data_IF_786997158877
#
_entry.id   IF_786997158877
#
_cell.length_a   1.000
_cell.length_b   1.000
_cell.length_c   1.000
_cell.angle_alpha   90.00
_cell.angle_beta   90.00
_cell.angle_gamma   90.00
#
_symmetry.space_group_name_H-M   'P 1'
#
loop_
_entity.id
_entity.type
_entity.pdbx_description
1 polymer ?
#
# COMPACT_ATOMS: atom_id res chain seq x y z
N UNK A 1 -11.36 1.16 7.45
CA UNK A 1 -12.19 0.33 8.18
C UNK A 1 -11.97 -0.97 7.04
N UNK A 2 -12.37 -1.98 7.90
CA UNK A 2 -12.09 -3.02 6.77
C UNK A 2 -13.61 -3.61 6.71
N UNK A 3 -13.32 -3.43 5.19
CA UNK A 3 -15.10 -3.92 4.40
C UNK A 3 -15.76 -5.21 5.18
N UNK A 4 -16.99 -4.87 5.70
CA UNK A 4 -17.33 -6.29 6.17
C UNK A 4 -17.77 -6.73 4.96
N UNK A 5 -17.08 -8.19 4.92
CA UNK A 5 -17.57 -9.39 4.26
C UNK A 5 -18.57 -9.44 4.21
N UNK A 6 -19.66 -9.63 3.34
CA UNK A 6 -20.73 -9.65 3.12
C UNK A 6 -20.95 -11.41 2.88
N UNK A 7 -20.63 -12.13 4.04
CA UNK A 7 -20.66 -13.58 4.12
C UNK A 7 -22.39 -14.50 2.69
N UNK A 8 -23.08 -13.08 3.04
CA UNK A 8 -24.13 -13.74 2.05
C UNK A 8 -23.92 -13.57 0.26
N UNK A 9 -22.93 -12.71 0.07
CA UNK A 9 -22.80 -12.13 -1.42
C UNK A 9 -21.83 -13.56 -1.92
N UNK A 10 -21.21 -14.00 -1.32
CA UNK A 10 -20.46 -15.22 -1.62
C UNK A 10 -20.88 -16.40 -1.94
N UNK A 11 -21.63 -16.58 -0.76
CA UNK A 11 -22.70 -18.32 -0.23
C UNK A 11 -23.56 -17.80 -2.00
N UNK A 12 -24.13 -16.86 -2.61
CA UNK A 12 -24.65 -16.58 -3.88
C UNK A 12 -24.13 -17.27 -5.28
N UNK A 13 -22.66 -17.41 -4.79
CA UNK A 13 -21.92 -17.27 -5.97
C UNK A 13 -21.56 -19.39 -6.06
N UNK A 14 -21.84 -19.63 -4.82
CA UNK A 14 -21.31 -21.18 -5.36
C UNK A 14 -22.13 -22.15 -5.72
N UNK A 15 -21.08 -23.49 -6.90
CA UNK A 15 -22.09 -24.13 -7.51
C UNK A 15 -23.33 -24.96 -7.11
N UNK A 16 -23.31 -24.76 -6.01
CA UNK A 16 -24.16 -25.62 -5.25
C UNK A 16 -25.05 -25.31 -5.50
N UNK A 17 -25.06 -23.88 -5.51
CA UNK A 17 -26.64 -23.26 -6.08
C UNK A 17 -27.58 -23.90 -7.28
N UNK A 18 -26.21 -23.89 -8.34
CA UNK A 18 -26.74 -24.37 -9.34
C UNK A 18 -27.19 -25.66 -9.44
N UNK A 19 -26.89 -26.86 -8.55
CA UNK A 19 -27.39 -28.16 -8.74
C UNK A 19 -28.93 -28.18 -7.69
N UNK A 20 -29.07 -27.21 -7.07
CA UNK A 20 -30.84 -27.17 -6.49
C UNK A 20 -31.18 -26.35 -7.30
N UNK A 21 -31.00 -25.01 -8.25
CA UNK A 21 -31.67 -25.18 -9.33
C UNK A 21 -32.35 -26.24 -10.50
N UNK A 22 -31.23 -26.47 -10.51
CA UNK A 22 -31.64 -27.87 -11.68
C UNK A 22 -32.44 -28.89 -11.22
N UNK A 23 -32.12 -29.60 -9.80
CA UNK A 23 -33.22 -30.50 -9.14
C UNK A 23 -34.90 -29.88 -9.03
N UNK A 24 -34.69 -28.52 -9.04
CA UNK A 24 -36.40 -27.92 -8.73
C UNK A 24 -37.05 -27.82 -10.44
N UNK A 25 -36.08 -27.67 -11.55
CA UNK A 25 -36.63 -27.44 -12.65
C UNK A 25 -36.91 -29.17 -13.12
N UNK A 26 -36.41 -29.87 -12.42
CA UNK A 26 -36.72 -31.43 -13.05
C UNK A 26 -38.00 -31.23 -12.32
N UNK A 27 -38.09 -31.21 -10.76
CA UNK A 27 -39.69 -31.85 -9.98
C UNK A 27 -40.41 -30.72 -10.54
N UNK A 28 -40.40 -29.49 -11.45
CA UNK A 28 -41.79 -28.73 -11.97
C UNK A 28 -42.10 -29.27 -13.05
N UNK A 29 -40.68 -29.81 -13.96
CA UNK A 29 -41.45 -30.77 -14.95
C UNK A 29 -42.20 -32.11 -15.22
N UNK A 30 -41.84 -32.62 -13.62
CA UNK A 30 -42.59 -33.79 -13.54
C UNK A 30 -44.28 -33.50 -12.66
N UNK A 31 -44.17 -32.29 -11.94
CA UNK A 31 -45.64 -32.08 -11.54
C UNK A 31 -46.44 -31.84 -12.68
N UNK A 32 -46.01 -30.83 -13.67
CA UNK A 32 -46.75 -30.58 -14.42
C UNK A 32 -47.27 -31.30 -15.90
N UNK A 33 -46.38 -32.81 -15.68
CA UNK A 33 -46.49 -33.71 -16.65
C UNK A 33 -47.46 -34.99 -15.74
N UNK A 34 -47.67 -34.53 -14.82
CA UNK A 34 -48.48 -35.48 -14.13
C UNK A 34 -49.96 -35.50 -14.21
N UNK A 35 -50.59 -34.05 -13.44
CA UNK A 35 -52.17 -33.88 -13.11
C UNK A 35 -51.81 -32.35 -13.71
N UNK A 36 -52.70 -32.60 -15.40
CA UNK A 36 -52.73 -31.01 -15.91
C UNK A 36 -54.40 -30.29 -15.58
N UNK A 37 -55.64 -31.13 -14.98
CA UNK A 37 -56.92 -30.54 -15.03
C UNK A 37 -56.49 -29.72 -13.38
N UNK A 38 -56.12 -29.38 -12.17
CA UNK A 38 -55.81 -28.83 -11.39
C UNK A 38 -54.91 -27.64 -11.38
N UNK A 39 -56.04 -26.77 -11.41
CA UNK A 39 -55.55 -24.87 -11.65
C UNK A 39 -54.65 -24.51 -10.37
N UNK A 40 -54.66 -25.12 -9.10
CA UNK A 40 -53.90 -25.27 -7.82
C UNK A 40 -52.72 -25.37 -8.08
N UNK A 41 -52.87 -26.48 -8.25
CA UNK A 41 -51.32 -27.25 -8.67
C UNK A 41 -50.64 -26.79 -10.14
N UNK A 42 -50.72 -26.19 -10.70
CA UNK A 42 -50.40 -25.29 -12.39
C UNK A 42 -49.93 -24.11 -11.31
N UNK A 43 -50.81 -23.85 -10.43
CA UNK A 43 -50.49 -22.06 -9.18
C UNK A 43 -49.22 -22.34 -8.73
N UNK A 44 -49.02 -23.66 -7.78
CA UNK A 44 -48.22 -24.33 -6.83
C UNK A 44 -46.89 -24.83 -8.08
N UNK A 45 -46.93 -25.02 -9.05
CA UNK A 45 -45.69 -25.77 -10.43
C UNK A 45 -45.19 -24.89 -11.04
N UNK A 46 -45.76 -23.40 -10.87
CA UNK A 46 -45.22 -22.30 -11.27
C UNK A 46 -44.33 -21.49 -10.70
N UNK A 47 -45.21 -21.28 -9.39
CA UNK A 47 -44.27 -20.39 -8.15
C UNK A 47 -44.07 -21.06 -7.11
N UNK A 48 -44.26 -22.34 -6.71
CA UNK A 48 -43.84 -22.99 -5.71
C UNK A 48 -42.33 -23.69 -5.79
N UNK A 49 -41.64 -24.09 -6.98
CA UNK A 49 -40.08 -23.79 -6.94
C UNK A 49 -39.66 -22.33 -6.65
N UNK A 50 -39.80 -21.36 -7.15
CA UNK A 50 -39.59 -20.04 -6.73
C UNK A 50 -39.77 -20.14 -5.24
N UNK A 51 -40.52 -20.20 -4.81
CA UNK A 51 -41.02 -20.12 -3.44
C UNK A 51 -40.10 -20.86 -2.34
N UNK A 52 -40.28 -22.19 -2.60
CA UNK A 52 -39.01 -23.26 -1.98
C UNK A 52 -38.00 -22.94 -2.22
N UNK A 53 -37.89 -22.20 -3.36
CA UNK A 53 -36.03 -22.03 -3.65
C UNK A 53 -35.44 -21.28 -2.59
N UNK A 54 -36.17 -20.05 -3.01
CA UNK A 54 -36.30 -18.68 -2.06
C UNK A 54 -37.02 -18.81 -0.55
N UNK A 55 -37.08 -19.81 -0.16
CA UNK A 55 -37.40 -20.15 1.10
C UNK A 55 -35.75 -21.27 1.67
N UNK A 56 -35.47 -22.12 1.23
CA UNK A 56 -34.46 -22.77 1.16
C UNK A 56 -33.62 -21.92 1.22
N UNK A 57 -32.98 -20.60 0.28
CA UNK A 57 -31.90 -20.12 0.18
C UNK A 57 -32.13 -19.22 1.67
N UNK A 58 -32.99 -18.85 2.06
CA UNK A 58 -33.45 -17.91 3.47
C UNK A 58 -32.66 -19.02 4.61
N UNK A 59 -33.19 -19.96 4.60
CA UNK A 59 -33.06 -20.82 5.29
C UNK A 59 -31.83 -21.00 5.77
N UNK A 60 -30.55 -21.54 4.03
CA UNK A 60 -29.45 -21.81 4.11
C UNK A 60 -28.42 -20.64 4.34
N UNK A 61 -28.90 -19.27 4.04
CA UNK A 61 -28.70 -18.11 4.42
C UNK A 61 -28.47 -17.27 6.17
N UNK A 62 -29.52 -18.35 6.41
CA UNK A 62 -29.44 -17.34 7.94
C UNK A 62 -28.53 -18.81 8.89
N UNK A 63 -28.36 -19.90 8.37
CA UNK A 63 -28.13 -20.79 9.11
C UNK A 63 -26.07 -21.39 8.38
N UNK A 64 -25.92 -21.07 7.63
CA UNK A 64 -24.27 -20.43 7.32
C UNK A 64 -23.47 -19.64 7.82
N UNK A 65 -24.02 -18.49 8.03
CA UNK A 65 -22.97 -17.56 8.79
C UNK A 65 -22.34 -18.14 10.07
N UNK A 66 -23.40 -18.66 10.91
CA UNK A 66 -23.67 -19.02 12.43
C UNK A 66 -22.27 -20.11 12.29
N UNK A 67 -21.73 -20.78 11.26
CA UNK A 67 -21.07 -21.96 10.99
C UNK A 67 -19.19 -21.66 11.44
N UNK A 68 -18.59 -21.92 12.83
CA UNK A 68 -17.26 -21.40 12.76
C UNK A 68 -16.30 -21.98 11.65
N UNK A 69 -16.56 -23.44 10.96
CA UNK A 69 -16.26 -23.70 9.92
C UNK A 69 -16.08 -22.98 8.17
N UNK A 70 -17.42 -22.19 8.20
CA UNK A 70 -17.60 -21.72 7.22
C UNK A 70 -16.70 -20.59 7.33
N UNK A 71 -16.74 -19.61 8.14
CA UNK A 71 -16.24 -18.59 8.91
C UNK A 71 -14.86 -18.65 8.40
N UNK A 72 -14.25 -19.70 8.71
CA UNK A 72 -12.68 -19.75 8.96
C UNK A 72 -12.15 -19.99 6.89
N UNK A 73 -13.28 -20.70 6.64
CA UNK A 73 -12.28 -21.05 5.05
C UNK A 73 -12.81 -19.50 4.30
N UNK A 74 -14.11 -18.69 4.78
CA UNK A 74 -13.85 -17.53 3.91
C UNK A 74 -13.02 -16.70 4.30
N UNK A 75 -12.12 -16.58 5.86
CA UNK A 75 -11.62 -15.58 6.07
C UNK A 75 -10.20 -16.33 5.37
N UNK A 76 -9.86 -17.44 5.57
CA UNK A 76 -9.08 -17.75 4.89
C UNK A 76 -8.74 -17.81 3.38
N UNK A 77 -10.17 -17.39 2.64
CA UNK A 77 -10.49 -17.23 0.81
C UNK A 77 -9.50 -15.51 0.54
N UNK A 78 -10.42 -14.81 2.04
CA UNK A 78 -10.41 -13.71 1.86
C UNK A 78 -8.87 -12.83 2.54
N UNK A 79 -8.37 -13.59 3.57
CA UNK A 79 -6.54 -12.98 3.31
C UNK A 79 -5.79 -13.73 1.95
N UNK A 80 -5.97 -14.70 1.43
CA UNK A 80 -5.42 -15.34 0.57
C UNK A 80 -5.35 -13.78 -0.55
N UNK A 81 -6.64 -13.79 -1.15
CA UNK A 81 -7.44 -12.46 -1.78
C UNK A 81 -6.17 -11.34 -2.12
N UNK A 82 -6.48 -10.89 -0.43
CA UNK A 82 -5.98 -9.56 -0.11
C UNK A 82 -4.37 -9.79 -0.32
N UNK A 83 -4.14 -10.71 0.18
CA UNK A 83 -2.23 -11.15 -0.31
C UNK A 83 -2.03 -11.17 -1.39
N UNK A 84 -2.80 -11.28 -2.51
CA UNK A 84 -2.36 -11.97 -3.95
C UNK A 84 -2.74 -10.02 -4.83
N UNK A 85 -3.88 -9.12 -4.17
CA UNK A 85 -3.87 -8.06 -4.26
C UNK A 85 -2.91 -7.11 -3.92
N UNK A 86 -2.26 -7.31 -2.86
CA UNK A 86 -1.12 -6.61 -2.06
C UNK A 86 0.31 -6.98 -3.09
N UNK A 87 0.43 -8.13 -3.34
CA UNK A 87 1.59 -8.51 -4.54
C UNK A 87 1.45 -8.04 -5.86
N UNK A 88 -0.28 -8.22 -6.48
CA UNK A 88 -0.19 -7.58 -8.15
C UNK A 88 0.00 -5.67 -7.32
N UNK A 89 -0.25 -4.98 -6.57
CA UNK A 89 0.17 -3.62 -6.79
C UNK A 89 1.54 -3.44 -6.40
N UNK A 90 2.03 -4.50 -6.02
CA UNK A 90 3.75 -4.27 -5.74
C UNK A 90 4.38 -4.73 -7.20
N UNK A 91 4.06 -5.20 -7.60
CA UNK A 91 4.60 -6.07 -9.02
C UNK A 91 4.02 -4.98 -10.19
N UNK A 92 3.07 -3.93 -9.78
CA UNK A 92 2.64 -3.25 -10.61
C UNK A 92 3.28 -1.47 -10.16
N UNK A 93 3.87 -1.32 -9.34
CA UNK A 93 4.57 0.05 -8.79
C UNK A 93 5.94 -0.59 -8.99
N UNK A 94 6.88 -1.88 -9.29
CA UNK A 94 7.84 -2.36 -9.41
C UNK A 94 7.79 -2.07 -10.45
N UNK A 95 6.93 -2.41 -11.82
CA UNK A 95 6.88 -2.18 -13.03
C UNK A 95 7.30 -0.68 -13.24
N UNK A 96 6.83 0.18 -12.61
CA UNK A 96 6.87 2.10 -12.66
C UNK A 96 8.40 2.59 -12.74
N UNK A 97 9.27 1.27 -11.64
CA UNK A 97 11.02 1.79 -11.43
C UNK A 97 11.91 1.88 -12.84
N UNK A 98 12.69 2.37 -11.95
CA UNK A 98 13.71 2.90 -13.77
C UNK A 98 14.32 1.48 -13.75
N UNK A 99 15.14 0.86 -14.98
CA UNK A 99 15.46 -0.10 -15.51
C UNK A 99 17.01 -0.85 -13.87
N UNK A 100 17.69 0.18 -13.37
CA UNK A 100 18.18 -0.16 -12.29
C UNK A 100 18.13 -0.59 -11.11
N UNK A 101 16.51 0.49 -10.68
CA UNK A 101 16.33 0.10 -9.56
C UNK A 101 14.67 -1.15 -9.61
N UNK A 102 14.45 -1.56 -10.84
CA UNK A 102 13.95 -3.09 -10.87
C UNK A 102 14.73 -4.30 -10.64
N UNK A 103 16.42 -4.07 -11.64
CA UNK A 103 17.28 -4.87 -11.17
C UNK A 103 17.47 -5.16 -9.68
N UNK A 104 17.94 -4.38 -8.89
CA UNK A 104 17.87 -4.60 -7.59
C UNK A 104 17.10 -4.77 -6.49
N UNK A 105 15.62 -4.66 -6.80
CA UNK A 105 14.66 -5.58 -6.31
C UNK A 105 14.55 -6.70 -7.07
N UNK A 106 14.81 -7.07 -8.02
CA UNK A 106 14.75 -8.36 -8.36
C UNK A 106 15.79 -9.09 -8.24
N UNK A 107 16.89 -8.49 -7.94
CA UNK A 107 18.00 -9.13 -7.28
C UNK A 107 18.09 -9.61 -5.65
N UNK A 108 17.18 -8.72 -4.92
CA UNK A 108 16.67 -8.70 -3.60
C UNK A 108 16.17 -10.33 -3.66
N UNK A 109 14.81 -10.17 -4.57
CA UNK A 109 14.12 -11.46 -4.75
C UNK A 109 14.40 -12.46 -4.82
N UNK A 110 15.64 -12.33 -5.79
CA UNK A 110 16.59 -13.83 -5.82
C UNK A 110 17.00 -14.35 -5.41
N UNK A 111 17.84 -13.17 -4.15
CA UNK A 111 18.38 -13.49 -3.39
C UNK A 111 17.94 -14.10 -1.79
N UNK A 112 16.69 -13.79 -1.70
CA UNK A 112 15.61 -14.13 -0.80
C UNK A 112 15.18 -15.47 -1.22
N UNK A 113 14.87 -15.68 -2.27
CA UNK A 113 14.60 -17.51 -2.77
C UNK A 113 15.72 -18.23 -2.31
N UNK A 114 16.89 -17.85 -2.72
CA UNK A 114 18.14 -18.29 -3.36
C UNK A 114 18.41 -19.05 -1.20
N UNK A 115 18.17 -18.09 -0.59
CA UNK A 115 18.46 -18.31 0.76
C UNK A 115 17.16 -19.15 1.67
N UNK A 116 16.51 -19.56 1.28
CA UNK A 116 15.45 -20.42 1.19
C UNK A 116 15.56 -21.62 0.54
N UNK A 117 16.14 -21.82 -0.62
CA UNK A 117 16.26 -23.15 -1.55
C UNK A 117 17.67 -23.54 -0.57
N UNK A 118 18.79 -22.73 -0.34
CA UNK A 118 19.85 -23.05 0.49
C UNK A 118 19.41 -23.74 2.05
N UNK A 119 18.55 -22.79 2.32
CA UNK A 119 18.67 -23.58 3.86
C UNK A 119 17.71 -24.87 3.90
N UNK A 120 16.55 -24.83 3.03
CA UNK A 120 15.98 -26.36 3.11
C UNK A 120 17.08 -27.61 2.52
N UNK A 121 17.90 -27.45 1.26
CA UNK A 121 18.78 -28.00 1.23
C UNK A 121 19.54 -28.50 1.91
N UNK A 122 20.52 -27.48 2.86
CA UNK A 122 21.55 -27.34 3.84
C UNK A 122 21.12 -28.26 5.13
N UNK A 123 19.92 -28.10 5.65
CA UNK A 123 19.30 -28.52 6.59
C UNK A 123 18.44 -29.67 6.55
N UNK A 124 17.79 -30.45 5.49
CA UNK A 124 16.90 -31.20 4.99
C UNK A 124 15.38 -31.03 5.80
N UNK A 125 15.07 -30.07 6.18
CA UNK A 125 13.86 -29.82 6.33
C UNK A 125 12.94 -29.71 5.74
N UNK A 126 11.69 -29.65 5.66
CA UNK A 126 10.81 -29.32 4.30
C UNK A 126 10.53 -28.12 4.41
N UNK A 127 9.85 -27.17 5.72
CA UNK A 127 9.54 -25.84 5.82
C UNK A 127 10.46 -24.96 6.42
N UNK A 128 10.62 -23.94 6.46
CA UNK A 128 11.29 -22.34 6.57
C UNK A 128 11.20 -22.43 8.26
N UNK A 129 11.77 -21.82 9.19
CA UNK A 129 11.54 -21.36 10.02
C UNK A 129 11.08 -20.13 9.84
N UNK A 130 9.37 -19.41 10.69
CA UNK A 130 9.39 -18.00 10.61
C UNK A 130 10.40 -16.65 10.46
N UNK A 131 11.40 -17.19 11.29
CA UNK A 131 11.89 -16.12 11.17
C UNK A 131 12.93 -15.99 10.25
N UNK A 132 13.15 -17.06 8.67
CA UNK A 132 13.57 -16.77 7.91
C UNK A 132 12.65 -16.33 6.66
N UNK A 133 11.65 -16.72 7.00
CA UNK A 133 9.94 -16.16 6.35
C UNK A 133 10.19 -14.32 6.39
N UNK A 134 10.37 -13.90 7.85
CA UNK A 134 10.14 -12.69 7.53
C UNK A 134 11.44 -11.92 6.40
N UNK A 135 12.06 -12.56 5.79
CA UNK A 135 12.89 -12.14 4.75
C UNK A 135 11.70 -11.34 3.64
N UNK A 136 10.49 -12.56 3.53
CA UNK A 136 9.74 -11.77 2.28
C UNK A 136 9.16 -10.46 3.17
N UNK A 137 9.04 -10.05 4.18
CA UNK A 137 8.88 -8.66 4.82
C UNK A 137 9.69 -7.72 4.53
N UNK A 138 11.31 -7.88 5.00
CA UNK A 138 12.22 -6.63 4.14
C UNK A 138 12.14 -6.54 2.70
N UNK A 139 11.60 -7.55 1.87
CA UNK A 139 12.12 -7.41 0.42
C UNK A 139 10.08 -6.72 0.03
N UNK A 140 9.69 -6.61 1.60
CA UNK A 140 8.30 -5.88 1.05
C UNK A 140 8.89 -4.41 1.57
N UNK A 141 9.24 -4.56 2.18
CA UNK A 141 10.03 -3.04 3.17
C UNK A 141 10.79 -2.28 2.27
N UNK A 142 11.74 -3.14 1.56
CA UNK A 142 12.53 -2.53 0.54
C UNK A 142 11.84 -1.45 -0.34
N UNK A 143 11.19 -2.50 -1.13
CA UNK A 143 10.30 -1.73 -2.37
C UNK A 143 9.36 -0.57 -1.52
N UNK A 144 8.53 -0.95 -0.42
CA UNK A 144 8.02 0.42 0.02
C UNK A 144 9.06 1.56 -0.15
N UNK A 145 10.02 1.51 0.59
CA UNK A 145 11.15 2.17 1.02
C UNK A 145 11.53 3.00 -0.29
N UNK A 146 12.24 2.11 -1.06
CA UNK A 146 12.55 2.61 -2.49
C UNK A 146 11.39 3.34 -3.61
N UNK A 147 10.12 2.90 -3.39
CA UNK A 147 8.76 3.97 -3.85
C UNK A 147 9.15 5.15 -3.35
N UNK A 148 9.32 5.56 -1.84
CA UNK A 148 9.11 6.72 -0.85
C UNK A 148 10.23 7.53 -1.38
N UNK A 149 11.58 7.08 -1.43
CA UNK A 149 12.68 7.50 -2.11
C UNK A 149 12.61 8.36 -3.39
N UNK A 150 12.10 7.55 -4.73
CA UNK A 150 11.59 7.99 -5.90
C UNK A 150 10.90 9.33 -5.58
N UNK A 151 9.90 9.11 -4.97
CA UNK A 151 8.58 10.15 -4.54
C UNK A 151 9.51 11.29 -4.30
N UNK A 152 10.62 11.22 -3.35
CA UNK A 152 11.13 12.61 -2.46
C UNK A 152 11.91 13.06 -3.29
N UNK A 153 12.69 12.43 -3.65
CA UNK A 153 13.69 12.57 -4.94
C UNK A 153 13.47 13.42 -6.37
N UNK A 154 11.73 13.35 -6.53
CA UNK A 154 11.07 13.56 -7.51
C UNK A 154 10.64 14.84 -7.19
N UNK A 155 10.27 15.17 -6.16
CA UNK A 155 9.87 16.53 -5.69
C UNK A 155 11.57 17.66 -5.70
N UNK A 156 12.29 16.76 -4.69
CA UNK A 156 13.59 17.59 -4.72
C UNK A 156 14.49 18.33 -5.86
N UNK A 157 14.12 17.32 -6.80
CA UNK A 157 14.36 17.73 -8.30
C UNK A 157 14.08 19.11 -8.89
N UNK A 158 12.90 19.64 -8.62
CA UNK A 158 11.54 20.62 -8.98
C UNK A 158 12.30 21.99 -7.91
N UNK A 159 12.99 21.92 -7.02
CA UNK A 159 13.58 22.96 -5.64
C UNK A 159 14.92 22.99 -6.30
N UNK A 160 15.05 24.21 -6.44
CA UNK A 160 16.73 24.78 -6.44
C UNK A 160 17.09 25.37 -5.13
N UNK A 161 17.48 24.55 -4.30
CA UNK A 161 18.64 25.03 -3.08
C UNK A 161 19.67 26.63 -3.13
N UNK A 162 20.16 26.74 -4.48
CA UNK A 162 20.70 27.85 -4.82
C UNK A 162 19.67 29.26 -4.83
N UNK A 163 19.04 28.67 -5.67
CA UNK A 163 17.45 29.94 -5.64
C UNK A 163 17.26 30.04 -4.30
N UNK A 164 16.89 29.59 -3.66
CA UNK A 164 16.54 29.78 -2.23
C UNK A 164 17.00 30.48 -1.34
N UNK A 165 18.23 30.15 -1.16
CA UNK A 165 19.39 31.04 -0.80
C UNK A 165 20.16 32.45 -1.48
N UNK A 166 19.89 32.86 -2.79
CA UNK A 166 19.86 34.01 -3.17
C UNK A 166 18.63 34.61 -3.10
N UNK A 167 17.69 34.26 -3.05
CA UNK A 167 16.37 35.02 -2.50
C UNK A 167 16.09 35.33 -1.32
N UNK A 168 16.52 34.57 -0.65
CA UNK A 168 17.24 34.71 1.02
C UNK A 168 18.11 36.54 1.08
N UNK A 169 18.61 36.16 0.85
CA UNK A 169 20.02 36.96 0.73
C UNK A 169 19.74 38.40 -0.17
N UNK A 170 18.54 38.34 -0.94
CA UNK A 170 17.60 39.77 -1.57
C UNK A 170 16.79 40.00 -0.72
N UNK A 171 15.92 39.40 0.07
CA UNK A 171 14.94 40.01 0.87
C UNK A 171 15.85 40.78 2.30
N UNK A 172 16.77 39.87 3.01
CA UNK A 172 17.23 40.57 3.77
C UNK A 172 18.38 42.18 3.32
N UNK A 173 18.58 41.88 1.73
CA UNK A 173 19.44 43.52 1.07
C UNK A 173 18.14 44.60 1.35
N UNK A 174 16.93 43.76 0.59
CA UNK A 174 15.62 44.88 0.98
C UNK A 174 15.49 45.18 1.91
N UNK A 175 15.47 44.40 3.20
CA UNK A 175 15.11 44.93 4.31
C UNK A 175 16.06 45.68 4.87
N UNK A 176 17.05 45.56 4.82
CA UNK A 176 17.97 46.91 4.57
C UNK A 176 17.78 48.01 4.26
N UNK A 177 17.53 48.08 2.98
CA UNK A 177 17.23 49.16 2.17
C UNK A 177 15.53 49.80 1.97
N UNK A 178 14.69 49.26 3.39
CA UNK A 178 13.36 49.51 2.72
C UNK A 178 13.26 50.76 3.53
N UNK A 179 12.22 51.86 2.58
CA UNK A 179 11.96 53.16 2.67
C UNK A 179 11.25 53.40 4.01
N UNK A 180 10.22 52.60 4.25
CA UNK A 180 9.28 52.96 5.16
C UNK A 180 9.05 51.43 5.97
N UNK A 181 8.03 51.35 7.34
CA UNK A 181 7.88 50.64 8.49
C UNK A 181 6.75 49.33 7.71
N UNK A 182 6.03 49.60 7.01
CA UNK A 182 5.03 48.97 6.41
C UNK A 182 5.70 48.10 5.22
N UNK A 183 6.34 48.38 4.26
CA UNK A 183 7.41 47.75 3.58
C UNK A 183 8.13 47.06 4.24
N UNK A 184 9.12 47.02 5.37
CA UNK A 184 9.84 46.55 5.88
C UNK A 184 9.08 45.23 6.56
N UNK A 185 8.24 45.65 6.97
CA UNK A 185 7.43 44.22 7.40
C UNK A 185 6.94 42.93 6.27
N UNK A 186 6.54 43.64 5.21
CA UNK A 186 6.21 42.77 3.98
C UNK A 186 7.59 42.12 3.69
N UNK A 187 8.67 42.44 4.11
CA UNK A 187 9.93 41.85 3.47
C UNK A 187 10.47 40.79 4.31
N UNK A 188 10.13 41.14 5.54
CA UNK A 188 10.63 40.26 6.89
C UNK A 188 9.44 39.00 6.77
N UNK A 189 8.28 39.44 6.01
CA UNK A 189 7.47 37.52 6.25
C UNK A 189 7.66 37.34 5.31
N UNK A 190 8.04 38.05 3.70
CA UNK A 190 8.52 37.11 2.56
C UNK A 190 10.12 36.87 3.38
N UNK A 191 10.94 36.90 3.62
CA UNK A 191 12.44 36.22 4.10
C UNK A 191 11.84 34.50 5.68
N UNK A 192 10.78 34.24 6.15
CA UNK A 192 10.51 34.12 6.67
C UNK A 192 9.64 32.81 6.67
N UNK A 193 9.06 32.79 5.50
CA UNK A 193 8.94 32.08 4.09
C UNK A 193 10.11 31.38 3.49
N UNK A 194 10.97 32.43 2.82
CA UNK A 194 11.87 31.82 2.25
C UNK A 194 12.57 30.73 3.89
N UNK A 195 12.83 31.11 4.97
CA UNK A 195 13.34 30.71 6.21
C UNK A 195 12.88 29.08 6.20
N UNK A 196 11.57 29.31 5.93
CA UNK A 196 10.57 27.81 6.61
C UNK A 196 10.96 27.26 4.85
N UNK A 197 10.46 27.29 3.86
CA UNK A 197 11.10 26.56 2.69
C UNK A 197 12.38 26.15 2.73
N UNK A 198 13.77 26.78 3.27
CA UNK A 198 15.05 26.16 3.02
C UNK A 198 15.09 24.65 3.89
N UNK A 199 14.56 25.02 5.52
CA UNK A 199 14.27 24.61 6.48
C UNK A 199 13.03 22.94 6.07
N UNK A 200 12.75 23.13 5.79
CA UNK A 200 11.76 22.08 4.77
C UNK A 200 12.64 21.50 3.96
N UNK A 201 12.82 22.12 3.01
CA UNK A 201 14.22 20.94 1.89
C UNK A 201 15.03 20.65 2.47
N UNK A 202 16.14 20.97 3.68
CA UNK A 202 17.11 20.80 4.80
C UNK A 202 16.70 19.46 5.38
N UNK A 203 15.27 19.59 5.74
CA UNK A 203 14.33 18.14 6.20
C UNK A 203 14.07 16.86 4.85
N UNK A 204 14.01 17.31 4.09
CA UNK A 204 13.70 16.92 3.12
C UNK A 204 14.86 15.65 2.11
N UNK A 205 15.89 16.79 2.48
CA UNK A 205 17.19 15.80 2.46
C UNK A 205 17.70 14.91 3.27
N UNK A 206 17.78 15.27 4.84
CA UNK A 206 18.11 14.43 5.87
C UNK A 206 17.21 13.22 5.73
N UNK A 207 15.54 13.40 5.49
CA UNK A 207 14.68 12.23 5.42
C UNK A 207 15.45 11.33 3.85
N UNK A 208 15.98 11.71 2.86
CA UNK A 208 15.69 10.94 1.58
C UNK A 208 17.43 10.11 2.12
N UNK A 209 18.23 10.45 2.55
CA UNK A 209 19.58 10.08 3.19
C UNK A 209 18.87 9.02 4.15
N UNK A 210 18.16 9.28 5.22
CA UNK A 210 17.92 8.20 5.99
C UNK A 210 17.56 6.92 5.46
N UNK A 211 16.23 6.93 4.18
CA UNK A 211 15.66 6.08 3.53
C UNK A 211 16.52 5.42 2.91
N UNK A 212 17.95 6.05 1.80
CA UNK A 212 18.96 5.49 1.36
C UNK A 212 19.53 4.80 2.53
N UNK A 213 20.11 5.16 3.45
CA UNK A 213 20.89 4.41 4.83
C UNK A 213 20.30 3.03 5.01
N UNK A 214 18.62 3.18 5.33
CA UNK A 214 17.67 1.82 5.18
C UNK A 214 17.51 1.11 3.92
N UNK A 215 17.70 1.10 3.10
CA UNK A 215 17.86 0.66 2.02
C UNK A 215 19.15 -0.28 1.67
N UNK A 216 20.21 0.46 1.59
CA UNK A 216 21.52 -0.27 1.49
C UNK A 216 21.38 -1.27 3.33
N UNK A 217 21.04 -0.58 4.41
CA UNK A 217 20.95 -1.16 5.73
C UNK A 217 20.24 -2.91 5.34
N UNK A 218 19.16 -3.41 4.27
CA UNK A 218 18.57 -4.00 4.05
C UNK A 218 19.51 -5.11 3.19
N UNK A 219 20.18 -4.49 1.77
CA UNK A 219 20.95 -4.93 0.91
C UNK A 219 21.77 -5.65 1.68
N UNK A 220 22.59 -5.28 2.81
CA UNK A 220 23.59 -5.86 3.63
C UNK A 220 23.12 -6.47 4.62
N UNK A 221 22.12 -6.78 5.17
CA UNK A 221 21.46 -7.72 5.75
C UNK A 221 20.87 -8.96 5.01
N UNK A 222 20.50 -9.03 3.55
CA UNK A 222 19.92 -10.17 2.69
C UNK A 222 21.54 -10.91 2.66
N UNK A 223 22.58 -9.97 2.36
CA UNK A 223 23.79 -10.72 2.06
C UNK A 223 24.59 -11.23 3.60
N UNK A 224 23.97 -10.77 4.48
CA UNK A 224 24.73 -11.74 5.30
C UNK A 224 23.80 -12.93 6.28
N UNK A 225 22.69 -12.73 5.28
CA UNK A 225 21.83 -13.65 5.81
C UNK A 225 22.26 -15.45 5.40
N UNK A 226 22.48 -14.45 3.80
CA UNK A 226 22.74 -15.65 2.68
C UNK A 226 24.26 -16.28 3.22
N UNK A 227 24.91 -15.48 3.92
CA UNK A 227 26.65 -16.02 3.49
C UNK A 227 26.30 -16.93 4.93
N UNK A 228 25.40 -16.36 6.07
CA UNK A 228 25.55 -17.08 7.23
C UNK A 228 24.51 -18.71 7.46
N UNK A 229 23.35 -18.93 5.88
CA UNK A 229 22.70 -19.94 5.41
C UNK A 229 23.65 -20.55 4.83
N UNK A 230 24.81 -20.25 4.26
CA UNK A 230 25.66 -21.24 3.22
C UNK A 230 26.66 -21.88 4.18
N UNK A 231 27.46 -20.70 4.93
CA UNK A 231 28.56 -21.67 5.93
C UNK A 231 28.37 -21.97 7.38
N UNK A 232 27.12 -21.90 7.53
CA UNK A 232 26.79 -22.23 8.97
C UNK A 232 25.06 -22.55 8.89
N UNK A 233 23.85 -23.60 8.14
CA UNK A 233 22.98 -23.81 8.28
C UNK A 233 22.34 -24.76 9.65
N UNK A 234 22.54 -23.41 10.81
CA UNK A 234 21.82 -24.54 12.03
C UNK A 234 20.80 -23.13 12.57
N UNK A 235 19.59 -23.97 12.89
CA UNK A 235 18.77 -22.89 13.59
C UNK A 235 18.58 -22.38 14.61
N UNK A 236 19.83 -22.55 15.34
CA UNK A 236 20.45 -21.83 16.53
C UNK A 236 21.30 -20.49 16.05
N UNK A 237 21.90 -20.51 14.74
CA UNK A 237 22.75 -19.60 14.26
C UNK A 237 21.55 -18.26 13.32
N UNK A 238 20.64 -18.89 12.76
CA UNK A 238 19.83 -18.07 12.09
C UNK A 238 19.16 -17.40 13.23
N UNK A 239 18.46 -18.01 14.39
CA UNK A 239 17.36 -17.20 15.70
C UNK A 239 18.62 -16.27 16.25
N UNK A 240 19.74 -16.61 15.97
CA UNK A 240 20.94 -15.56 16.80
C UNK A 240 21.43 -13.81 16.05
N UNK A 241 20.90 -14.21 14.47
CA UNK A 241 20.33 -12.74 14.03
C UNK A 241 19.58 -12.08 14.60
N UNK A 242 20.05 -10.61 14.32
CA UNK A 242 18.75 -9.25 14.83
C UNK A 242 17.60 -8.91 13.90
N UNK A 243 17.19 -9.81 13.50
CA UNK A 243 15.89 -9.56 12.73
C UNK A 243 14.65 -8.45 12.96
N UNK A 244 14.73 -8.42 14.15
CA UNK A 244 13.74 -7.48 14.99
C UNK A 244 14.25 -5.87 15.03
N UNK A 245 15.70 -5.92 15.22
CA UNK A 245 16.03 -4.11 15.47
C UNK A 245 16.00 -4.09 14.05
N UNK A 246 16.44 -4.47 12.59
CA UNK A 246 16.37 -3.75 11.52
C UNK A 246 14.73 -3.51 11.34
N UNK A 247 14.28 -4.70 11.67
CA UNK A 247 12.62 -4.27 10.90
C UNK A 247 12.55 -2.52 11.86
N UNK A 248 12.38 -3.21 13.41
CA UNK A 248 12.43 -1.79 14.42
C UNK A 248 12.54 -0.67 13.74
N UNK A 249 14.09 -0.48 13.44
CA UNK A 249 14.65 0.71 12.31
C UNK A 249 13.88 1.40 11.26
N UNK A 250 13.48 0.42 10.41
CA UNK A 250 12.70 0.38 9.46
C UNK A 250 11.29 1.40 9.40
N UNK A 251 10.75 0.72 10.57
CA UNK A 251 9.06 1.15 11.23
C UNK A 251 9.32 2.60 11.68
N UNK A 252 10.50 2.67 12.29
CA UNK A 252 10.68 4.04 13.15
C UNK A 252 11.04 5.08 11.78
N UNK A 253 11.35 4.75 11.16
CA UNK A 253 11.97 5.62 10.07
C UNK A 253 10.76 5.85 8.89
N UNK A 254 9.92 4.75 8.83
CA UNK A 254 8.66 4.91 7.81
C UNK A 254 7.48 6.05 9.24
N UNK A 255 7.89 5.48 10.10
CA UNK A 255 6.84 7.15 10.92
C UNK A 255 7.28 8.52 11.15
N UNK A 256 8.68 8.88 11.42
CA UNK A 256 9.26 9.95 11.14
C UNK A 256 9.21 10.26 9.55
N UNK A 257 9.05 9.62 9.11
CA UNK A 257 8.75 9.74 7.07
C UNK A 257 7.33 10.17 7.31
N UNK A 258 6.50 9.80 7.46
CA UNK A 258 4.55 10.06 7.45
C UNK A 258 4.38 10.91 8.38
N UNK A 259 5.38 11.42 9.59
CA UNK A 259 5.01 12.61 10.58
C UNK A 259 5.13 13.93 9.32
N UNK A 260 6.26 14.00 8.70
CA UNK A 260 6.81 15.13 8.25
C UNK A 260 6.56 14.94 6.84
N UNK A 261 5.74 14.51 6.28
CA UNK A 261 5.08 14.46 5.16
C UNK A 261 3.62 15.73 5.08
N UNK A 262 2.74 15.70 5.95
CA UNK A 262 1.88 16.90 6.17
C UNK A 262 2.22 18.13 6.62
N UNK A 263 3.23 18.90 7.08
CA UNK A 263 3.77 19.87 7.02
C UNK A 263 4.27 20.02 5.59
N UNK A 264 5.09 19.17 4.88
CA UNK A 264 5.41 19.70 3.38
C UNK A 264 4.06 20.32 2.73
N UNK A 265 3.19 19.17 2.44
CA UNK A 265 2.00 19.56 1.93
C UNK A 265 1.32 20.88 1.84
N UNK A 266 1.39 21.33 3.19
CA UNK A 266 0.25 23.00 3.62
C UNK A 266 1.66 23.43 3.19
N UNK A 267 2.95 23.87 3.05
CA UNK A 267 4.04 24.77 2.44
C UNK A 267 4.03 24.76 1.23
N UNK A 268 3.73 23.88 0.43
CA UNK A 268 3.67 23.88 -1.46
C UNK A 268 2.42 24.53 -1.09
N UNK A 269 1.13 24.27 -0.85
CA UNK A 269 0.29 25.24 -1.25
C UNK A 269 0.26 26.46 -0.52
N UNK A 270 1.01 27.09 -0.06
CA UNK A 270 1.31 28.70 0.82
C UNK A 270 2.50 29.07 -0.72
N UNK A 271 3.34 28.69 -1.11
CA UNK A 271 3.65 28.78 -2.34
C UNK A 271 3.48 28.93 -3.86
N UNK A 272 2.14 28.02 -4.23
CA UNK A 272 1.39 28.41 -5.34
C UNK A 272 0.94 29.66 -5.37
N UNK A 273 0.36 29.85 -3.94
CA UNK A 273 -0.34 31.22 -4.06
C UNK A 273 0.18 32.58 -3.64
N UNK A 274 1.20 32.83 -3.12
CA UNK A 274 2.49 33.84 -3.28
C UNK A 274 3.35 34.14 -4.60
N UNK A 275 3.15 32.73 -5.11
CA UNK A 275 3.74 32.75 -7.11
C UNK A 275 2.66 33.40 -7.95
N UNK A 276 1.46 33.60 -7.77
CA UNK A 276 0.57 34.10 -8.85
C UNK A 276 1.07 36.11 -8.45
N UNK A 277 1.28 36.34 -9.47
CA UNK A 277 1.38 37.72 -9.28
C UNK A 277 0.39 38.53 -9.34
N UNK A 278 0.30 39.60 -8.51
CA UNK A 278 -0.87 40.25 -8.15
C UNK A 278 -1.31 40.64 -10.17
N UNK A 279 -2.38 40.01 -10.48
CA UNK A 279 -2.73 40.92 -11.50
C UNK A 279 -2.65 42.21 -11.40
N UNK A 280 -2.57 43.16 -12.59
CA UNK A 280 -2.74 45.17 -12.25
C UNK A 280 -4.17 45.00 -12.62
N UNK A 281 -4.73 45.67 -11.82
CA UNK A 281 -6.14 46.40 -12.20
C UNK A 281 -6.20 46.23 -13.31
N UNK A 282 -7.30 46.33 -13.93
CA UNK A 282 -8.16 46.62 -15.33
C UNK A 282 -8.57 48.37 -15.29
N UNK A 283 -7.71 49.11 -15.11
CA UNK A 283 -7.92 50.17 -14.99
C UNK A 283 -6.93 51.22 -15.62
N UNK A 284 -6.67 51.01 -17.00
CA UNK A 284 -5.73 51.84 -18.30
C UNK A 284 -5.47 51.12 -19.61
N UNK A 285 -7.13 50.97 -20.14
CA UNK A 285 -7.12 50.87 -22.07
C UNK A 285 -8.26 51.58 -21.88
N UNK A 286 -8.27 52.70 -22.12
CA UNK A 286 -8.83 53.67 -22.96
C UNK A 286 -7.79 54.93 -22.70
N UNK A 287 -7.47 55.15 -23.33
CA UNK A 287 -6.71 56.77 -24.00
C UNK A 287 -6.35 56.69 -25.89
#
# INVERSE_FOLDING_TARGET
MPEQVSYVKEAIKEPLNIWAIVIFVALAVFAVTAAPDFVFLKWLAWWGPLVAGAAAEALYLSTLPNTPGYRRIVDQRNRRRALAERNRKREDLVKTFDPREREAVEYLKWMKNQIYQNYKKFTGVTEVPERIETLDVYWEAYVDLLDTYRRRKNHMRSINRQTIQNQMQQADRAIATAPDDDTRRLYHTNLDFLQKRMKTYDDMERSMKRVEAQLQSIESFFGLVNDQVITMPTPEHISSLDFESLLSSIELTREILDETAPIMSQLDISDRSSSQPARPPLEQRQS
#
